data_IF_237796996812
#
_entry.id   IF_237796996812
#
_cell.length_a   1.000
_cell.length_b   1.000
_cell.length_c   1.000
_cell.angle_alpha   90.00
_cell.angle_beta   90.00
_cell.angle_gamma   90.00
#
_symmetry.space_group_name_H-M   'P 1'
#
loop_
_entity.id
_entity.type
_entity.pdbx_description
1 polymer ?
#
# COMPACT_ATOMS: atom_id res chain seq x y z
N UNK A 1 -27.57 -21.44 12.25
CA UNK A 1 -26.80 -20.77 13.00
C UNK A 1 -25.69 -21.00 13.52
N UNK A 2 -25.71 -22.38 14.20
CA UNK A 2 -24.70 -22.96 14.97
C UNK A 2 -23.53 -22.87 14.35
N UNK A 3 -23.35 -23.12 13.02
CA UNK A 3 -21.66 -22.62 11.88
C UNK A 3 -21.27 -21.82 11.51
N UNK A 4 -22.11 -20.67 12.00
CA UNK A 4 -21.94 -18.63 12.08
C UNK A 4 -20.91 -18.53 13.32
N UNK A 5 -21.43 -19.39 14.38
CA UNK A 5 -20.91 -18.87 15.69
C UNK A 5 -19.61 -19.81 15.87
N UNK A 6 -19.51 -20.50 15.10
CA UNK A 6 -17.69 -21.43 15.24
C UNK A 6 -17.15 -20.76 14.43
N UNK A 7 -17.86 -20.37 13.12
CA UNK A 7 -16.77 -19.33 12.68
C UNK A 7 -16.43 -18.34 13.06
N UNK A 8 -17.56 -17.64 13.93
CA UNK A 8 -17.05 -15.92 14.84
C UNK A 8 -16.01 -16.38 15.43
N UNK A 9 -16.27 -17.26 16.40
CA UNK A 9 -15.68 -17.91 17.55
C UNK A 9 -13.84 -18.00 17.24
N UNK A 10 -14.17 -18.60 16.13
CA UNK A 10 -12.36 -19.19 15.58
C UNK A 10 -11.93 -17.64 14.69
N UNK A 11 -12.10 -17.19 14.44
CA UNK A 11 -11.71 -15.33 13.92
C UNK A 11 -11.40 -14.73 14.97
N UNK A 12 -12.12 -14.90 15.88
CA UNK A 12 -11.64 -13.93 17.36
C UNK A 12 -10.32 -14.98 18.26
N UNK A 13 -10.32 -15.75 18.41
CA UNK A 13 -9.68 -17.03 19.17
C UNK A 13 -8.30 -16.52 18.22
N UNK A 14 -8.33 -16.94 16.73
CA UNK A 14 -6.69 -16.11 16.30
C UNK A 14 -6.27 -14.55 16.33
N UNK A 15 -7.11 -14.01 16.96
CA UNK A 15 -6.93 -12.39 16.90
C UNK A 15 -5.95 -12.24 18.10
N UNK A 16 -6.52 -13.13 19.37
CA UNK A 16 -5.95 -13.12 21.03
C UNK A 16 -4.09 -13.27 20.79
N UNK A 17 -3.37 -13.64 20.07
CA UNK A 17 -2.06 -13.87 19.95
C UNK A 17 -1.79 -12.82 19.74
N UNK A 18 -1.19 -11.65 20.50
CA UNK A 18 -0.79 -10.52 20.17
C UNK A 18 0.91 -10.72 21.02
N UNK A 19 1.40 -11.77 20.16
CA UNK A 19 2.72 -11.84 21.20
C UNK A 19 3.46 -10.88 21.06
N UNK A 20 4.16 -10.32 22.17
CA UNK A 20 5.38 -8.73 22.25
C UNK A 20 6.24 -9.60 20.85
N UNK A 21 6.51 -9.44 20.14
CA UNK A 21 7.37 -9.35 18.80
C UNK A 21 8.85 -9.00 20.07
N UNK A 22 10.07 -9.95 20.16
CA UNK A 22 11.07 -8.92 20.33
C UNK A 22 11.35 -7.76 19.63
N UNK A 23 11.77 -6.85 20.31
CA UNK A 23 12.19 -5.66 19.08
C UNK A 23 13.03 -6.39 18.06
N UNK A 24 12.53 -5.92 16.70
CA UNK A 24 12.98 -6.22 15.99
C UNK A 24 14.43 -6.24 15.67
N UNK A 25 15.15 -7.07 15.34
CA UNK A 25 16.94 -6.75 14.83
C UNK A 25 16.78 -5.54 14.26
N UNK A 26 18.81 -4.56 14.48
CA UNK A 26 18.41 -3.29 13.36
C UNK A 26 18.29 -3.55 12.07
N UNK A 27 18.84 -4.56 11.48
CA UNK A 27 18.44 -5.19 10.30
C UNK A 27 17.27 -5.61 9.67
N UNK A 28 16.19 -6.30 10.84
CA UNK A 28 14.47 -6.67 9.99
C UNK A 28 14.01 -5.15 10.14
N UNK A 29 14.33 -4.35 11.21
CA UNK A 29 13.39 -3.22 11.29
C UNK A 29 13.92 -2.52 9.71
N UNK A 30 15.16 -2.43 9.64
CA UNK A 30 15.41 -1.70 7.91
C UNK A 30 14.96 -2.80 7.18
N UNK A 31 14.59 -3.75 6.71
CA UNK A 31 13.68 -4.65 6.35
C UNK A 31 12.28 -4.24 5.63
N UNK A 32 12.34 -4.22 7.62
CA UNK A 32 10.98 -3.62 7.27
C UNK A 32 9.90 -2.22 6.80
N UNK A 33 11.43 -1.27 7.02
CA UNK A 33 10.67 0.15 6.57
C UNK A 33 11.30 0.25 4.85
N UNK A 34 12.34 -0.78 4.89
CA UNK A 34 12.58 -1.04 3.11
C UNK A 34 10.96 -1.23 2.43
N UNK A 35 10.52 -2.44 2.91
CA UNK A 35 9.42 -2.93 2.61
C UNK A 35 7.90 -2.06 2.80
N UNK A 36 7.73 -1.19 3.70
CA UNK A 36 7.12 0.12 3.69
C UNK A 36 6.90 0.78 2.57
N UNK A 37 8.57 1.48 2.40
CA UNK A 37 8.65 1.94 1.90
C UNK A 37 8.34 1.40 0.02
N UNK A 38 8.68 0.15 -0.19
CA UNK A 38 8.22 -0.07 -1.59
C UNK A 38 6.26 -0.70 -1.80
N UNK A 39 6.19 -0.61 -0.80
CA UNK A 39 4.53 -0.63 -0.52
C UNK A 39 4.44 0.82 -1.38
N UNK A 40 4.48 1.90 -0.43
CA UNK A 40 3.85 3.20 -0.63
C UNK A 40 4.28 3.66 -1.83
N UNK A 41 5.35 3.21 -2.50
CA UNK A 41 6.21 3.35 -4.01
C UNK A 41 5.07 2.93 -5.03
N UNK A 42 4.23 1.58 -4.66
CA UNK A 42 3.56 0.25 -5.63
C UNK A 42 2.29 1.17 -5.60
N UNK A 43 1.94 1.80 -3.96
CA UNK A 43 0.56 2.13 -4.70
C UNK A 43 0.40 3.73 -5.12
N UNK A 44 1.77 4.39 -5.34
CA UNK A 44 1.75 5.58 -5.90
C UNK A 44 2.07 5.19 -7.44
N UNK A 45 2.57 4.12 -8.37
CA UNK A 45 2.44 3.79 -9.02
C UNK A 45 1.18 3.21 -9.58
N UNK A 46 0.31 2.22 -8.91
CA UNK A 46 -1.09 2.31 -9.12
C UNK A 46 -1.91 3.21 -9.27
N UNK A 47 -1.97 4.30 -8.17
CA UNK A 47 -2.62 5.40 -8.45
C UNK A 47 -2.43 5.97 -10.28
N UNK A 48 -1.02 6.14 -10.66
CA UNK A 48 -0.77 6.59 -11.45
C UNK A 48 -1.46 5.80 -12.80
N UNK A 49 -1.40 4.53 -12.74
CA UNK A 49 -1.41 3.68 -13.94
C UNK A 49 -3.31 3.31 -13.87
N UNK A 50 -3.94 3.88 -12.81
CA UNK A 50 -5.00 3.64 -12.55
C UNK A 50 -6.10 5.37 -13.04
N UNK A 51 -5.06 6.52 -13.11
CA UNK A 51 -5.59 7.63 -13.29
C UNK A 51 -5.31 7.38 -15.40
N UNK A 52 -4.40 7.02 -15.99
CA UNK A 52 -3.78 6.60 -17.16
C UNK A 52 -5.32 5.72 -17.58
N UNK A 53 -5.57 4.52 -17.11
CA UNK A 53 -6.91 3.76 -17.35
C UNK A 53 -8.12 4.51 -17.86
N UNK A 54 -8.44 5.17 -17.10
CA UNK A 54 -9.47 6.50 -17.15
C UNK A 54 -9.41 7.58 -17.96
N UNK A 55 -8.65 7.74 -18.45
CA UNK A 55 -7.89 8.93 -19.30
C UNK A 55 -8.31 7.95 -20.23
N UNK A 56 -7.75 6.84 -20.72
CA UNK A 56 -7.64 5.97 -21.88
C UNK A 56 -9.10 6.02 -22.28
N UNK A 57 -10.15 5.63 -21.11
CA UNK A 57 -11.61 5.31 -21.29
C UNK A 57 -12.35 6.34 -21.63
N UNK A 58 -11.88 7.78 -21.00
CA UNK A 58 -12.35 8.74 -21.10
C UNK A 58 -12.02 9.70 -22.94
N UNK A 59 -11.23 9.36 -22.99
CA UNK A 59 -10.52 9.50 -24.47
C UNK A 59 -11.59 8.90 -25.92
N UNK A 60 -11.56 7.45 -25.84
CA UNK A 60 -12.17 6.26 -25.73
C UNK A 60 -13.57 7.24 -26.69
N UNK A 61 -14.40 7.39 -25.71
CA UNK A 61 -16.20 7.73 -25.45
C UNK A 61 -16.04 9.54 -26.05
N UNK A 62 -14.54 10.31 -26.05
CA UNK A 62 -14.97 11.46 -26.01
C UNK A 62 -15.97 11.99 -26.85
N UNK A 63 -16.56 13.45 -26.41
CA UNK A 63 -17.74 13.76 -27.40
C UNK A 63 -17.27 14.80 -27.81
N UNK A 64 -17.19 15.39 -28.91
CA UNK A 64 -16.35 16.66 -29.49
C UNK A 64 -17.26 18.14 -28.68
N UNK A 65 -16.11 18.79 -28.29
CA UNK A 65 -16.14 19.73 -27.08
C UNK A 65 -15.83 19.67 -25.65
N UNK A 66 -16.30 18.47 -25.13
CA UNK A 66 -15.53 18.24 -24.35
C UNK A 66 -14.14 18.28 -23.89
N UNK A 67 -13.64 18.76 -22.49
CA UNK A 67 -12.20 19.15 -22.09
C UNK A 67 -11.50 18.03 -22.09
N UNK A 68 -10.35 18.60 -22.29
CA UNK A 68 -9.35 16.69 -22.13
C UNK A 68 -9.12 16.18 -20.63
N UNK A 69 -8.66 15.13 -20.11
CA UNK A 69 -8.44 14.41 -19.24
C UNK A 69 -7.66 15.32 -18.14
N UNK A 70 -7.78 15.08 -17.06
CA UNK A 70 -6.51 15.48 -16.24
C UNK A 70 -5.14 15.01 -16.49
N UNK A 71 -4.17 15.57 -16.41
CA UNK A 71 -2.58 15.19 -16.64
C UNK A 71 -2.21 14.14 -15.81
N UNK A 72 -2.43 12.31 -15.79
CA UNK A 72 -1.55 11.86 -14.63
C UNK A 72 0.18 12.33 -14.37
N UNK A 73 0.42 12.28 -12.96
CA UNK A 73 1.54 12.67 -12.77
C UNK A 73 2.09 11.43 -12.41
N UNK A 74 3.50 10.88 -13.01
CA UNK A 74 4.16 10.04 -13.02
C UNK A 74 4.70 10.12 -11.68
N UNK A 75 4.90 8.92 -11.00
CA UNK A 75 5.69 9.10 -9.23
C UNK A 75 7.48 9.11 -10.05
N UNK A 76 8.10 10.14 -9.22
CA UNK A 76 8.86 9.95 -9.26
C UNK A 76 10.35 8.64 -9.10
N UNK A 77 11.28 8.92 -9.67
CA UNK A 77 12.16 6.80 -9.03
C UNK A 77 11.92 6.44 -7.96
N UNK A 78 11.70 5.37 -7.67
CA UNK A 78 12.13 5.46 -6.06
C UNK A 78 13.62 5.00 -5.51
N UNK A 79 13.59 6.46 -4.51
CA UNK A 79 14.74 6.16 -3.88
C UNK A 79 14.51 5.00 -2.49
N UNK A 80 15.38 4.23 -2.10
CA UNK A 80 15.38 3.74 -0.85
C UNK A 80 15.25 4.51 0.43
N UNK A 81 14.70 4.50 1.68
CA UNK A 81 14.88 5.13 2.39
C UNK A 81 16.58 5.18 2.91
N UNK A 82 17.41 6.10 3.41
CA UNK A 82 18.71 5.60 3.82
C UNK A 82 18.24 5.37 5.32
N UNK A 83 19.14 4.38 5.65
CA UNK A 83 18.66 3.51 7.39
C UNK A 83 18.88 4.90 8.37
N UNK A 84 17.69 5.40 9.07
CA UNK A 84 17.99 6.17 9.93
C UNK A 84 18.56 5.24 11.52
N UNK A 85 19.93 5.88 12.18
CA UNK A 85 20.28 5.44 13.29
C UNK A 85 19.63 5.05 14.73
N UNK A 86 18.85 3.90 15.14
CA UNK A 86 18.04 3.51 16.04
C UNK A 86 18.12 4.81 17.17
N UNK A 87 17.07 5.32 17.45
CA UNK A 87 16.77 6.34 18.65
C UNK A 87 16.99 5.25 19.79
N UNK A 88 18.10 5.75 20.05
CA UNK A 88 18.47 5.13 21.85
C UNK A 88 17.74 5.72 22.91
N UNK A 89 17.35 4.37 23.24
CA UNK A 89 16.13 4.58 24.65
C UNK A 89 17.21 4.23 25.77
#
# INVERSE_FOLDING_TARGET
>A
MKRIIALTFCVFAASSVMATLPPLSPEAQEAANLAKAKAAYGDKVGAYQLCQSMNRVADRFRVSGTPAPTACVAPPPFVPPVASAPAAK
#
